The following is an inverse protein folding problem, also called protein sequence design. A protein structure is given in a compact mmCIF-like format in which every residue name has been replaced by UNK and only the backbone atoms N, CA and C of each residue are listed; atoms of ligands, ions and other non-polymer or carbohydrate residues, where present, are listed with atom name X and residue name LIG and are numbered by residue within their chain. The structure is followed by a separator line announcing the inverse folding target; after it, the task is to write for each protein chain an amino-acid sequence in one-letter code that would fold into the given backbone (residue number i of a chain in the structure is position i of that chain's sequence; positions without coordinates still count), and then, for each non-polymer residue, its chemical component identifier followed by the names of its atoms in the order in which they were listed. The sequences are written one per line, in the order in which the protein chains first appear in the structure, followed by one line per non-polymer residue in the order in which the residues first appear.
data_IF_794680577189
#
_entry.id   IF_794680577189
#
_cell.length_a   1.000
_cell.length_b   1.000
_cell.length_c   1.000
_cell.angle_alpha   90.00
_cell.angle_beta   90.00
_cell.angle_gamma   90.00
#
_symmetry.space_group_name_H-M   'P 1'
#
loop_
_entity.id
_entity.type
_entity.pdbx_description
1 polymer ?
#
# COMPACT_ATOMS: atom_id res chain seq x y z
N UNK A 1 17.43 6.07 17.48
CA UNK A 1 16.36 5.97 17.02
C UNK A 1 16.53 4.98 15.88
N UNK A 2 15.67 4.19 14.88
CA UNK A 2 15.61 3.01 14.40
C UNK A 2 15.75 3.54 12.61
N UNK A 3 16.31 2.33 12.00
CA UNK A 3 16.14 2.88 10.56
C UNK A 3 15.58 1.17 9.69
N UNK A 4 14.64 1.61 9.02
CA UNK A 4 14.05 0.26 8.68
C UNK A 4 13.37 0.40 7.19
N UNK A 5 13.26 -0.42 6.46
CA UNK A 5 13.26 -0.53 5.04
C UNK A 5 11.21 -0.45 4.97
N UNK A 6 10.88 -0.28 3.96
CA UNK A 6 9.49 0.01 3.52
C UNK A 6 9.29 -1.52 3.20
N UNK A 7 8.07 -1.44 3.45
CA UNK A 7 7.48 -3.18 3.13
C UNK A 7 5.91 -3.63 3.54
N UNK A 8 5.41 -3.97 2.30
CA UNK A 8 3.64 -4.50 2.43
C UNK A 8 4.01 -5.94 2.88
N UNK A 9 3.10 -6.15 3.41
CA UNK A 9 2.42 -7.66 4.22
C UNK A 9 0.74 -7.47 4.05
N UNK A 10 0.50 -8.87 2.78
CA UNK A 10 -0.87 -9.25 2.48
C UNK A 10 -1.45 -9.76 4.62
N UNK A 11 -2.61 -8.82 4.34
CA UNK A 11 -3.71 -9.44 5.45
C UNK A 11 -4.12 -10.22 5.39
N UNK A 12 -5.66 -9.84 4.40
CA UNK A 12 -6.68 -10.76 4.50
C UNK A 12 -7.19 -10.04 2.78
N UNK A 13 -7.91 -10.84 2.31
CA UNK A 13 -9.35 -10.83 1.18
C UNK A 13 -10.67 -11.41 1.34
N UNK A 14 -11.21 -11.17 0.29
CA UNK A 14 -12.54 -11.64 0.26
C UNK A 14 -12.43 -13.25 -0.20
N UNK A 15 -12.76 -14.11 0.58
CA UNK A 15 -12.88 -15.83 -0.09
C UNK A 15 -13.21 -16.19 -2.18
N UNK A 16 -12.50 -16.88 -2.38
CA UNK A 16 -12.89 -16.87 -3.84
C UNK A 16 -13.31 -15.78 -4.75
N UNK A 17 -12.63 -15.38 -4.36
CA UNK A 17 -12.97 -13.45 -5.08
C UNK A 17 -13.19 -12.83 -6.73
N UNK A 18 -12.42 -14.01 -7.43
CA UNK A 18 -13.42 -14.27 -9.06
C UNK A 18 -14.40 -14.95 -8.87
N UNK A 19 -15.05 -15.65 -7.90
CA UNK A 19 -16.28 -16.55 -7.89
C UNK A 19 -17.45 -15.14 -7.40
N UNK A 20 -16.82 -14.43 -6.94
CA UNK A 20 -17.67 -13.63 -5.65
C UNK A 20 -17.83 -12.39 -7.27
N UNK A 21 -16.88 -11.68 -8.09
CA UNK A 21 -17.27 -10.86 -9.14
C UNK A 21 -18.34 -11.98 -10.35
N UNK A 22 -17.88 -13.05 -10.19
CA UNK A 22 -18.58 -13.59 -11.02
C UNK A 22 -20.37 -13.59 -10.76
N UNK A 23 -20.49 -13.84 -9.58
CA UNK A 23 -21.85 -13.80 -8.85
C UNK A 23 -22.61 -12.71 -9.02
N UNK A 24 -21.63 -11.68 -8.91
CA UNK A 24 -22.06 -10.35 -9.33
C UNK A 24 -22.66 -10.17 -10.56
N UNK A 25 -21.69 -10.06 -11.42
CA UNK A 25 -21.83 -9.86 -13.05
C UNK A 25 -22.94 -10.78 -13.24
N UNK A 26 -23.18 -12.13 -13.49
CA UNK A 26 -24.29 -13.18 -13.64
C UNK A 26 -25.60 -12.90 -13.06
N UNK A 27 -25.85 -11.91 -12.07
CA UNK A 27 -26.57 -11.52 -11.73
C UNK A 27 -27.48 -10.53 -12.56
N UNK A 28 -26.33 -9.50 -13.14
CA UNK A 28 -27.02 -8.56 -14.10
C UNK A 28 -27.40 -8.87 -15.17
N UNK A 29 -27.00 -10.51 -15.52
CA UNK A 29 -27.77 -10.42 -16.86
C UNK A 29 -28.32 -11.69 -16.74
N UNK A 30 -29.11 -12.33 -15.56
CA UNK A 30 -29.96 -13.26 -15.12
C UNK A 30 -29.48 -15.15 -15.71
N UNK A 31 -27.65 -14.76 -16.21
CA UNK A 31 -27.07 -16.11 -15.77
C UNK A 31 -26.29 -17.07 -15.05
N UNK A 32 -26.76 -16.93 -14.17
CA UNK A 32 -26.03 -17.72 -12.53
C UNK A 32 -26.73 -19.22 -13.38
N UNK A 33 -27.00 -19.60 -14.22
CA UNK A 33 -27.05 -21.32 -14.81
C UNK A 33 -25.98 -21.16 -15.10
N UNK A 34 -25.05 -20.53 -15.63
CA UNK A 34 -23.72 -20.46 -16.11
C UNK A 34 -22.83 -20.51 -15.60
N UNK A 35 -23.07 -20.65 -14.36
CA UNK A 35 -21.73 -20.22 -13.36
C UNK A 35 -21.22 -22.15 -13.30
N UNK A 36 -19.94 -22.46 -13.47
CA UNK A 36 -19.38 -23.64 -13.31
C UNK A 36 -17.73 -22.98 -12.29
N UNK A 37 -17.24 -24.88 -12.22
CA UNK A 37 -15.98 -24.51 -11.17
C UNK A 37 -14.63 -23.97 -12.07
N UNK A 38 -14.91 -23.08 -13.43
CA UNK A 38 -14.03 -22.41 -13.98
C UNK A 38 -14.13 -21.33 -14.97
N UNK A 39 -15.45 -21.07 -14.29
CA UNK A 39 -16.44 -20.01 -15.26
C UNK A 39 -15.63 -18.69 -14.79
N UNK A 40 -15.20 -18.69 -13.40
CA UNK A 40 -14.79 -17.24 -13.48
C UNK A 40 -13.95 -16.07 -13.48
N UNK A 41 -12.83 -17.02 -13.47
CA UNK A 41 -11.73 -16.42 -14.42
C UNK A 41 -11.58 -15.84 -15.69
N UNK A 42 -12.27 -16.68 -16.79
CA UNK A 42 -13.02 -16.03 -18.02
C UNK A 42 -14.02 -15.28 -17.81
N UNK A 43 -15.19 -15.11 -17.02
CA UNK A 43 -15.85 -14.42 -17.10
C UNK A 43 -15.31 -13.03 -16.52
N UNK A 44 -14.49 -12.69 -15.56
CA UNK A 44 -13.56 -11.31 -14.69
C UNK A 44 -13.28 -11.35 -15.86
N UNK A 45 -12.40 -11.71 -16.83
CA UNK A 45 -11.54 -11.10 -17.82
C UNK A 45 -12.02 -10.52 -19.02
N UNK A 46 -13.70 -10.96 -19.23
CA UNK A 46 -14.76 -10.47 -20.23
C UNK A 46 -14.86 -9.33 -19.75
N UNK A 47 -15.14 -8.88 -18.29
CA UNK A 47 -15.94 -8.01 -17.75
C UNK A 47 -15.12 -7.02 -17.91
N UNK A 48 -13.71 -7.35 -17.61
CA UNK A 48 -12.43 -6.22 -17.86
C UNK A 48 -12.51 -5.73 -19.39
N UNK A 49 -12.16 -6.36 -20.21
CA UNK A 49 -12.39 -6.13 -21.51
C UNK A 49 -13.23 -5.44 -22.19
N UNK A 50 -14.51 -5.42 -21.46
CA UNK A 50 -15.83 -4.50 -21.89
C UNK A 50 -15.61 -3.31 -21.01
N UNK A 51 -15.00 -3.18 -20.04
CA UNK A 51 -15.40 -2.19 -19.61
C UNK A 51 -16.44 -2.06 -17.90
N UNK A 52 -16.57 -3.50 -18.07
CA UNK A 52 -17.80 -3.61 -17.00
C UNK A 52 -16.97 -3.58 -15.67
N UNK A 53 -16.45 -2.79 -15.20
CA UNK A 53 -15.80 -2.78 -14.15
C UNK A 53 -16.35 -2.82 -12.80
N UNK A 54 -17.33 -2.07 -12.67
CA UNK A 54 -18.77 -2.47 -11.23
C UNK A 54 -18.55 -3.36 -10.55
N UNK A 55 -18.48 -4.61 -11.21
CA UNK A 55 -18.30 -5.39 -11.01
C UNK A 55 -17.30 -6.48 -10.32
N UNK A 56 -16.31 -5.56 -10.08
CA UNK A 56 -14.71 -6.31 -9.67
C UNK A 56 -14.92 -5.60 -8.15
N UNK A 57 -15.53 -4.45 -7.75
CA UNK A 57 -15.69 -3.66 -6.66
C UNK A 57 -16.17 -4.55 -5.69
N UNK A 58 -16.35 -5.74 -6.13
CA UNK A 58 -17.27 -6.65 -5.22
C UNK A 58 -16.43 -7.89 -4.46
N UNK A 59 -15.37 -7.75 -4.84
CA UNK A 59 -14.01 -8.36 -4.42
C UNK A 59 -12.94 -6.94 -3.30
N UNK A 60 -12.58 -7.40 -2.52
CA UNK A 60 -11.58 -6.44 -1.63
C UNK A 60 -10.55 -7.37 -0.87
N UNK A 61 -9.09 -6.36 -0.67
CA UNK A 61 -8.26 -6.92 -0.26
C UNK A 61 -7.42 -5.90 0.43
N UNK A 62 -6.63 -6.25 1.72
CA UNK A 62 -6.29 -5.83 2.62
C UNK A 62 -4.86 -5.57 2.95
N UNK A 63 -4.37 -4.56 3.70
CA UNK A 63 -2.41 -4.64 3.35
C UNK A 63 -2.04 -4.03 4.73
N UNK A 64 -1.03 -4.47 5.53
CA UNK A 64 -0.58 -3.93 6.12
C UNK A 64 0.83 -3.04 5.28
N UNK A 65 1.00 -1.91 5.53
CA UNK A 65 2.00 -0.95 4.67
C UNK A 65 3.00 -0.40 6.21
N UNK A 66 4.44 -0.23 5.70
CA UNK A 66 5.09 0.27 6.26
C UNK A 66 6.08 1.24 5.16
N UNK A 67 5.50 2.33 5.60
CA UNK A 67 6.86 3.71 4.60
C UNK A 67 6.88 4.61 5.41
N UNK A 68 6.70 5.92 5.04
CA UNK A 68 7.23 6.98 5.25
C UNK A 68 5.67 7.97 5.18
N UNK A 69 5.65 8.83 6.19
CA UNK A 69 4.59 10.25 5.99
C UNK A 69 4.37 10.30 4.91
N UNK A 70 5.64 11.29 3.95
CA UNK A 70 5.59 11.59 2.54
C UNK A 70 4.46 10.55 2.11
N UNK A 71 4.96 9.52 1.46
CA UNK A 71 4.37 8.26 1.06
C UNK A 71 2.88 8.08 1.59
N UNK A 72 2.60 8.03 2.91
CA UNK A 72 1.07 7.89 3.34
C UNK A 72 0.34 9.51 2.47
N UNK A 73 1.07 10.50 2.80
CA UNK A 73 -0.11 11.71 2.40
C UNK A 73 0.13 11.88 0.55
N UNK A 74 0.26 11.06 -0.08
CA UNK A 74 -0.34 10.85 -1.83
C UNK A 74 -0.97 9.36 -1.61
N UNK A 75 -0.80 8.98 -1.02
CA UNK A 75 -1.53 7.45 -0.97
C UNK A 75 -2.72 7.71 -0.40
N UNK A 76 -3.23 8.46 0.42
CA UNK A 76 -4.37 8.68 1.30
C UNK A 76 -5.14 9.44 0.49
N UNK A 77 -4.55 9.90 -1.03
CA UNK A 77 -5.73 10.91 -2.11
C UNK A 77 -6.33 9.79 -3.07
N UNK A 78 -6.57 8.48 -3.30
CA UNK A 78 -7.23 7.91 -3.33
C UNK A 78 -8.22 7.11 -2.93
N UNK A 79 -8.88 8.06 -3.11
CA UNK A 79 -10.39 7.96 -2.23
C UNK A 79 -11.32 6.67 -2.21
N UNK A 80 -11.15 5.87 -3.02
CA UNK A 80 -11.94 4.92 -3.38
C UNK A 80 -11.22 3.65 -1.91
N UNK A 81 -10.10 3.95 -1.42
CA UNK A 81 -9.80 2.56 -0.36
C UNK A 81 -10.11 3.61 1.12
N UNK A 82 -9.82 2.12 2.24
CA UNK A 82 -10.02 2.56 3.37
C UNK A 82 -9.05 2.45 3.95
N UNK A 83 -8.23 3.55 4.76
CA UNK A 83 -7.63 3.54 5.62
C UNK A 83 -7.33 3.38 7.32
N UNK A 84 -6.60 2.84 8.01
CA UNK A 84 -6.49 2.91 9.14
C UNK A 84 -4.61 3.52 9.66
N UNK A 85 -4.44 4.42 9.96
CA UNK A 85 -3.04 4.44 10.20
C UNK A 85 -2.78 4.97 11.58
N UNK A 86 -1.40 4.75 11.77
CA UNK A 86 -0.34 4.89 13.34
C UNK A 86 -1.02 6.70 13.40
N UNK A 87 -1.72 6.59 14.54
CA UNK A 87 -1.93 8.08 15.11
C UNK A 87 -0.70 8.49 15.72
N UNK A 88 -0.18 9.87 15.35
CA UNK A 88 0.79 10.04 16.35
C UNK A 88 0.31 10.80 17.55
N UNK A 89 -0.85 11.23 17.42
CA UNK A 89 -1.47 11.85 18.56
C UNK A 89 -1.83 10.72 19.92
N UNK A 90 -2.00 9.30 19.07
CA UNK A 90 -2.00 8.29 20.46
C UNK A 90 -1.24 7.24 20.78
N UNK A 91 -0.51 6.91 19.49
CA UNK A 91 0.33 5.91 19.42
C UNK A 91 1.71 6.26 20.85
N UNK A 92 2.31 5.35 21.78
CA UNK A 92 3.41 5.79 22.37
C UNK A 92 4.80 5.86 21.96
N UNK A 93 5.70 6.29 21.70
CA UNK A 93 6.93 6.62 21.25
C UNK A 93 7.69 6.58 22.04
N UNK A 94 7.83 6.09 23.28
CA UNK A 94 8.62 6.30 24.29
C UNK A 94 9.98 5.00 24.12
N UNK A 95 9.39 4.21 23.68
CA UNK A 95 10.43 2.95 22.78
C UNK A 95 11.25 3.59 21.73
N UNK A 96 11.01 4.58 21.26
CA UNK A 96 11.83 5.28 19.90
C UNK A 96 10.77 5.39 18.84
N UNK A 97 11.20 5.95 18.01
CA UNK A 97 10.69 6.36 16.75
C UNK A 97 11.89 5.49 15.60
N UNK A 98 11.03 4.86 14.60
CA UNK A 98 11.58 4.88 13.38
C UNK A 98 11.77 5.71 12.20
N UNK A 99 12.65 5.04 11.57
CA UNK A 99 12.59 6.11 10.41
C UNK A 99 12.77 5.22 9.07
N UNK A 100 11.79 5.84 7.91
CA UNK A 100 12.33 4.93 6.68
C UNK A 100 13.31 5.12 5.58
N UNK A 101 14.15 4.03 5.16
CA UNK A 101 15.59 4.59 4.36
C UNK A 101 14.52 4.11 2.98
N UNK A 102 15.09 5.58 2.47
CA UNK A 102 14.51 5.67 0.68
C UNK A 102 15.23 4.42 -0.22
N UNK A 103 14.37 3.92 -0.70
CA UNK A 103 14.35 2.69 -1.48
C UNK A 103 15.62 2.90 -2.76
N UNK A 104 16.22 4.37 -3.12
CA UNK A 104 17.27 4.64 -3.58
C UNK A 104 18.21 4.49 -2.79
N UNK A 105 18.59 4.74 -1.76
CA UNK A 105 19.31 4.39 -0.60
C UNK A 105 19.64 3.38 -0.29
N UNK A 106 21.23 2.89 -0.11
CA UNK A 106 21.64 1.47 0.03
C UNK A 106 22.26 1.49 1.46
N UNK A 107 21.98 1.30 2.56
CA UNK A 107 22.12 1.52 3.84
C UNK A 107 21.86 0.46 4.30
N UNK A 108 22.53 0.00 5.40
CA UNK A 108 21.74 -1.19 6.42
C UNK A 108 20.90 -0.77 7.75
N UNK A 109 19.78 -1.66 7.62
CA UNK A 109 18.98 -1.47 9.06
C UNK A 109 19.58 -1.42 10.25
N UNK A 110 19.69 -0.33 10.83
CA UNK A 110 20.60 -0.44 11.82
C UNK A 110 19.93 0.91 13.02
N UNK A 111 20.47 1.50 13.93
CA UNK A 111 20.63 2.47 14.60
C UNK A 111 20.73 3.55 14.11
N UNK A 112 19.73 4.59 14.45
CA UNK A 112 20.29 6.22 13.54
C UNK A 112 20.88 6.93 14.54
N UNK A 113 22.14 7.11 14.94
CA UNK A 113 23.20 8.27 15.44
C UNK A 113 22.74 9.53 14.80
N UNK A 114 22.60 10.46 15.85
CA UNK A 114 23.15 11.65 15.87
C UNK A 114 24.44 11.98 15.93
N UNK A 115 24.99 12.22 14.90
CA UNK A 115 26.32 12.66 14.88
C UNK A 115 26.26 14.49 15.55
N UNK A 116 27.04 14.08 16.90
CA UNK A 116 27.13 15.47 17.27
C UNK A 116 27.96 16.39 16.64
N UNK A 117 29.02 16.04 15.62
CA UNK A 117 29.74 16.59 14.71
C UNK A 117 29.38 16.47 13.53
N UNK A 118 27.95 16.97 13.09
CA UNK A 118 27.70 17.92 11.59
C UNK A 118 29.02 18.66 11.49
N UNK A 119 30.00 18.13 10.64
CA UNK A 119 31.02 19.42 10.60
C UNK A 119 30.31 20.03 9.39
N UNK A 120 30.33 21.50 9.83
CA UNK A 120 29.93 22.70 9.47
C UNK A 120 31.24 23.17 8.75
N UNK A 121 32.45 22.05 8.70
CA UNK A 121 33.81 22.30 8.53
C UNK A 121 34.28 21.82 7.01
N UNK A 122 33.08 22.08 6.12
CA UNK A 122 33.24 21.86 4.43
C UNK A 122 32.45 23.25 3.89
N UNK A 123 33.69 24.31 4.13
CA UNK A 123 33.45 25.33 2.85
C UNK A 123 32.88 25.26 1.36
N UNK A 124 32.97 24.11 0.98
CA UNK A 124 32.55 23.72 0.14
C UNK A 124 31.00 22.51 -0.24
N UNK A 125 30.36 22.57 0.61
CA UNK A 125 29.18 21.58 1.36
C UNK A 125 27.91 22.53 0.16
N UNK A 126 28.27 22.77 -0.99
CA UNK A 126 27.15 23.19 -1.70
C UNK A 126 26.06 22.74 -1.22
N UNK A 127 25.14 23.55 -0.69
CA UNK A 127 23.87 22.95 -1.29
C UNK A 127 22.82 22.82 -2.29
N UNK A 128 23.38 22.20 -3.08
CA UNK A 128 22.46 22.31 -4.69
C UNK A 128 21.46 21.44 -4.67
N UNK A 129 20.75 20.65 -3.34
CA UNK A 129 19.88 20.14 -3.55
C UNK A 129 18.49 20.85 -2.43
N UNK A 130 18.63 22.22 -2.44
CA UNK A 130 17.76 22.67 -1.87
C UNK A 130 17.33 24.14 -2.99
N UNK A 131 17.42 23.68 -4.26
CA UNK A 131 16.86 24.54 -5.45
C UNK A 131 15.68 24.08 -6.22
#
# INVERSE_FOLDING_TARGET
MKLVKPSIKFLDMTDEPLEAIERAGRTCYKSEDKITRFSAEKFVKKLINSGHLAMIEHAWMSYRIVCDCGVTHEIVRHRLFSYAQESTRYCNYKGGVSFVIPPWFNIPVSEYFIHTEVCVTNPSCELSWLE
#
